data_IF_985440208198
#
_entry.id   IF_985440208198
#
_cell.length_a   1.000
_cell.length_b   1.000
_cell.length_c   1.000
_cell.angle_alpha   90.00
_cell.angle_beta   90.00
_cell.angle_gamma   90.00
#
_symmetry.space_group_name_H-M   'P 1'
#
loop_
_entity.id
_entity.type
_entity.pdbx_description
1 polymer ?
#
# COMPACT_ATOMS: atom_id res chain seq x y z
N UNK A 1 -12.02 -15.51 10.72
CA UNK A 1 -11.35 -14.79 10.19
C UNK A 1 -9.84 -14.89 9.76
N UNK A 2 -9.49 -15.49 8.53
CA UNK A 2 -8.25 -15.57 8.77
C UNK A 2 -7.47 -14.86 9.01
N UNK A 3 -6.20 -15.17 9.77
CA UNK A 3 -5.01 -14.39 10.42
C UNK A 3 -3.87 -13.43 9.19
N UNK A 4 -3.50 -12.83 9.77
CA UNK A 4 -2.59 -11.96 8.99
C UNK A 4 -1.53 -12.61 7.79
N UNK A 5 -1.19 -13.99 8.55
CA UNK A 5 -0.18 -14.77 7.39
C UNK A 5 -0.72 -15.48 6.47
N UNK A 6 -1.89 -16.19 7.20
CA UNK A 6 -3.28 -16.90 5.50
C UNK A 6 -3.55 -15.70 4.86
N UNK A 7 -3.61 -14.57 5.48
CA UNK A 7 -4.06 -13.60 4.14
C UNK A 7 -2.73 -12.87 3.47
N UNK A 8 -1.52 -12.73 3.58
CA UNK A 8 -0.21 -12.78 2.87
C UNK A 8 -0.19 -13.94 2.28
N UNK A 9 -0.05 -15.08 2.63
CA UNK A 9 0.45 -16.45 1.43
C UNK A 9 -1.08 -16.52 0.33
N UNK A 10 -2.39 -15.87 0.96
CA UNK A 10 -3.30 -16.14 -0.43
C UNK A 10 -3.17 -15.37 -1.14
N UNK A 11 -2.69 -13.99 -1.14
CA UNK A 11 -2.29 -12.89 -1.78
C UNK A 11 -1.09 -12.95 -2.80
N UNK A 12 -0.12 -14.15 -1.97
CA UNK A 12 1.30 -14.74 -3.20
C UNK A 12 0.88 -15.29 -4.37
N UNK A 13 -0.43 -16.44 -3.55
CA UNK A 13 -0.92 -17.60 -4.83
C UNK A 13 -1.79 -17.24 -5.49
N UNK A 14 -2.37 -15.47 -5.45
CA UNK A 14 -3.23 -14.56 -6.78
C UNK A 14 -1.94 -14.76 -7.20
N UNK A 15 -1.11 -13.91 -7.06
CA UNK A 15 -0.01 -13.33 -7.96
C UNK A 15 0.61 -14.70 -8.74
N UNK A 16 0.89 -15.82 -8.34
CA UNK A 16 1.17 -17.29 -8.91
C UNK A 16 0.49 -18.03 -9.97
N UNK A 17 -0.92 -17.73 -9.52
CA UNK A 17 -2.02 -18.54 -10.91
C UNK A 17 -2.25 -17.10 -11.90
N UNK A 18 -2.12 -16.21 -11.39
CA UNK A 18 -1.90 -15.19 -13.02
C UNK A 18 -2.69 -14.28 -12.81
N UNK A 19 -3.38 -13.62 -13.64
CA UNK A 19 -3.86 -12.25 -13.66
C UNK A 19 -5.32 -12.20 -12.64
N UNK A 20 -5.11 -11.45 -11.83
CA UNK A 20 -7.14 -10.91 -11.09
C UNK A 20 -7.42 -9.77 -11.22
N UNK A 21 -8.76 -9.49 -10.46
CA UNK A 21 -8.82 -8.01 -10.54
C UNK A 21 -8.90 -7.85 -8.65
N UNK A 22 -8.37 -6.78 -8.64
CA UNK A 22 -8.21 -5.86 -7.22
C UNK A 22 -8.77 -4.68 -7.52
N UNK A 23 -10.13 -4.67 -6.61
CA UNK A 23 -10.58 -3.12 -6.52
C UNK A 23 -10.79 -2.63 -5.37
N UNK A 24 -10.52 -1.18 -5.31
CA UNK A 24 -10.02 -0.27 -4.78
C UNK A 24 -11.18 0.49 -3.22
N UNK A 25 -11.66 -0.01 -2.20
CA UNK A 25 -12.43 0.32 -1.17
C UNK A 25 -11.76 1.67 -1.06
N UNK A 26 -12.58 2.85 -0.24
CA UNK A 26 -12.09 3.81 0.16
C UNK A 26 -12.31 4.14 1.88
N UNK A 27 -13.27 3.33 2.65
CA UNK A 27 -13.55 3.05 3.38
C UNK A 27 -13.85 1.31 3.80
N UNK A 28 -14.58 1.26 4.58
CA UNK A 28 -14.87 0.02 5.84
C UNK A 28 -16.28 -0.47 4.57
N UNK A 29 -17.01 0.14 4.60
CA UNK A 29 -18.57 -0.32 3.57
C UNK A 29 -17.98 -0.77 2.83
N UNK A 30 -17.39 -0.05 1.83
CA UNK A 30 -17.17 -0.59 0.28
C UNK A 30 -16.08 -1.41 0.14
N UNK A 31 -15.21 -1.53 1.76
CA UNK A 31 -14.40 -3.00 1.77
C UNK A 31 -14.97 -4.31 1.93
N UNK A 32 -16.74 -4.14 2.84
CA UNK A 32 -17.05 -5.31 3.19
C UNK A 32 -18.40 -5.50 2.07
N UNK A 33 -18.46 -4.60 0.94
CA UNK A 33 -19.57 -4.85 0.10
C UNK A 33 -18.68 -5.56 -1.50
N UNK A 34 -17.02 -4.86 -1.65
CA UNK A 34 -16.64 -5.78 -2.75
C UNK A 34 -16.13 -6.92 -2.27
N UNK A 35 -15.84 -7.51 -0.88
CA UNK A 35 -15.65 -8.82 -0.70
C UNK A 35 -16.85 -9.46 -0.58
N UNK A 36 -17.99 -9.40 -0.63
CA UNK A 36 -19.18 -9.99 -0.62
C UNK A 36 -19.16 -10.29 -2.08
N UNK A 37 -19.03 -9.59 -3.32
CA UNK A 37 -19.33 -10.09 -4.47
C UNK A 37 -18.06 -11.30 -4.71
N UNK A 38 -17.40 -11.48 -3.73
CA UNK A 38 -16.10 -12.14 -4.37
C UNK A 38 -14.87 -12.24 -4.60
N UNK A 39 -14.69 -11.10 -4.72
CA UNK A 39 -13.14 -10.29 -4.76
C UNK A 39 -12.47 -11.17 -3.87
N UNK A 40 -11.40 -11.55 -4.45
CA UNK A 40 -9.71 -12.52 -3.82
C UNK A 40 -9.42 -11.65 -3.27
N UNK A 41 -8.75 -10.00 -3.21
CA UNK A 41 -8.47 -9.04 -2.53
C UNK A 41 -8.32 -8.08 -2.91
N UNK A 42 -8.32 -7.03 -2.28
CA UNK A 42 -8.51 -5.49 -2.03
C UNK A 42 -7.24 -4.32 -2.11
N UNK A 43 -7.79 -3.40 -2.66
CA UNK A 43 -6.08 -2.27 -2.64
C UNK A 43 -7.00 -1.05 -1.92
N UNK A 44 -6.41 -0.53 -0.86
CA UNK A 44 -6.85 1.35 -0.41
C UNK A 44 -6.75 1.97 -1.43
N UNK A 45 -6.97 3.00 -1.83
CA UNK A 45 -6.82 3.96 -2.62
C UNK A 45 -6.18 5.35 -1.96
N UNK A 46 -5.22 5.90 -1.84
CA UNK A 46 -5.11 7.21 -1.25
C UNK A 46 -5.84 8.32 -1.83
N UNK A 47 -5.98 8.81 -3.32
CA UNK A 47 -7.26 9.70 -3.64
C UNK A 47 -8.50 9.13 -3.21
N UNK A 48 -9.11 8.19 -3.22
CA UNK A 48 -10.47 7.74 -2.74
C UNK A 48 -10.79 8.37 -0.85
N UNK A 49 -9.37 7.87 -0.22
CA UNK A 49 -9.27 8.04 1.03
C UNK A 49 -9.33 9.74 1.51
N UNK A 50 -8.33 10.18 0.37
CA UNK A 50 -8.38 12.34 0.98
C UNK A 50 -9.74 12.80 0.16
N UNK A 51 -10.22 11.88 -0.67
CA UNK A 51 -11.48 12.69 -1.19
C UNK A 51 -12.55 12.83 -0.63
N UNK A 52 -12.78 11.57 0.17
CA UNK A 52 -13.95 11.12 1.22
C UNK A 52 -13.73 11.58 2.56
N UNK A 53 -12.11 12.54 2.99
CA UNK A 53 -12.20 13.54 3.90
C UNK A 53 -12.22 15.10 3.40
N UNK A 54 -12.50 15.27 2.18
CA UNK A 54 -12.73 16.40 1.28
C UNK A 54 -11.19 17.20 1.50
N UNK A 55 -10.25 16.29 1.51
CA UNK A 55 -8.85 17.13 0.41
C UNK A 55 -8.34 16.07 -1.06
N UNK A 56 -7.16 16.85 -1.20
CA UNK A 56 -6.45 16.61 -2.08
C UNK A 56 -5.45 15.16 -1.70
N UNK A 57 -5.23 14.30 -3.04
CA UNK A 57 -4.18 13.38 -2.69
C UNK A 57 -3.66 14.12 -2.35
N UNK A 58 -2.87 12.75 -1.65
CA UNK A 58 -0.83 13.33 -0.96
C UNK A 58 -1.38 14.00 0.34
N UNK A 59 -2.45 14.77 0.57
CA UNK A 59 -2.67 15.61 1.90
C UNK A 59 -2.94 15.06 3.28
N UNK A 60 -3.32 13.71 2.96
CA UNK A 60 -3.75 12.63 4.27
C UNK A 60 -2.51 12.59 4.79
N UNK A 61 -2.56 13.12 5.89
CA UNK A 61 -1.26 12.63 6.97
C UNK A 61 -0.76 11.31 7.50
N UNK A 62 0.10 10.95 7.01
CA UNK A 62 0.83 9.28 7.64
C UNK A 62 0.00 8.47 8.78
N UNK A 63 -0.10 9.01 9.92
CA UNK A 63 -0.93 8.80 11.02
C UNK A 63 -2.36 8.31 10.73
N UNK A 64 -3.31 9.26 10.29
CA UNK A 64 -4.24 9.09 9.56
C UNK A 64 -4.59 7.67 8.37
N UNK A 65 -3.96 7.97 7.54
CA UNK A 65 -3.37 7.06 6.56
C UNK A 65 -3.33 5.79 6.97
N UNK A 66 -2.23 5.37 8.44
CA UNK A 66 -2.04 4.29 8.54
C UNK A 66 -3.41 3.74 9.21
N UNK A 67 -4.46 4.64 9.96
CA UNK A 67 -5.55 3.73 10.60
C UNK A 67 -6.42 3.84 9.48
N UNK A 68 -6.60 4.35 8.54
CA UNK A 68 -7.35 4.13 7.66
C UNK A 68 -6.92 2.45 6.90
N UNK A 69 -5.75 2.30 6.21
CA UNK A 69 -5.38 1.18 6.10
C UNK A 69 -5.64 -0.10 7.42
N UNK A 70 -5.16 0.32 8.49
CA UNK A 70 -5.57 -0.53 9.24
C UNK A 70 -7.10 -0.50 9.32
N UNK A 71 -8.22 -0.18 9.55
CA UNK A 71 -9.72 -0.07 9.45
C UNK A 71 -9.89 -1.45 8.44
N UNK A 72 -9.21 -1.10 6.94
CA UNK A 72 -9.77 -2.08 6.12
C UNK A 72 -9.29 -3.00 5.79
N UNK A 73 -7.39 -3.35 6.55
CA UNK A 73 -7.20 -5.10 6.80
C UNK A 73 -7.84 -5.62 7.62
N UNK A 74 -8.21 -4.74 8.90
CA UNK A 74 -9.10 -5.42 10.33
C UNK A 74 -10.78 -5.98 9.79
N UNK A 75 -11.01 -5.50 8.62
CA UNK A 75 -12.24 -5.06 8.62
C UNK A 75 -12.57 -6.48 7.39
N UNK A 76 -11.68 -6.74 6.34
CA UNK A 76 -11.62 -7.52 5.50
C UNK A 76 -11.20 -8.93 5.71
N UNK A 77 -11.81 -9.99 5.04
CA UNK A 77 -11.32 -11.19 5.43
C UNK A 77 -10.43 -11.59 4.49
N UNK A 78 -10.00 -11.00 3.12
CA UNK A 78 -9.16 -11.61 1.92
C UNK A 78 -7.98 -10.09 2.04
N UNK A 79 -7.22 -10.61 1.61
CA UNK A 79 -6.36 -9.78 1.50
C UNK A 79 -6.30 -8.39 1.21
N UNK A 80 -5.17 -7.67 1.75
CA UNK A 80 -5.71 -5.51 1.59
C UNK A 80 -4.07 -5.39 0.80
N UNK A 81 -4.09 -4.84 -0.19
CA UNK A 81 -2.76 -3.97 -0.96
C UNK A 81 -3.06 -2.39 0.10
N UNK A 82 -2.02 -1.88 0.46
CA UNK A 82 -1.60 -0.49 0.89
C UNK A 82 -1.38 0.27 -0.35
N UNK A 83 -2.13 1.56 -1.20
CA UNK A 83 -1.55 2.41 -1.67
C UNK A 83 -0.68 3.29 -0.96
N UNK A 84 0.60 2.89 -0.72
CA UNK A 84 1.45 4.16 0.39
C UNK A 84 2.36 4.71 -0.41
N UNK A 85 1.81 5.37 -1.74
CA UNK A 85 2.09 6.61 -2.29
C UNK A 85 3.88 6.56 -2.13
N UNK A 86 4.63 7.57 -1.80
CA UNK A 86 5.71 7.84 -1.97
C UNK A 86 5.76 7.18 -0.79
N UNK A 87 5.29 6.42 -0.23
CA UNK A 87 6.04 6.17 1.57
C UNK A 87 6.36 6.99 2.60
N UNK A 88 5.55 8.76 2.34
CA UNK A 88 5.45 9.51 2.92
C UNK A 88 7.08 9.89 4.02
N UNK A 89 8.01 9.53 3.02
CA UNK A 89 9.34 10.23 3.08
C UNK A 89 10.34 9.88 1.72
N UNK A 90 11.06 10.92 1.76
CA UNK A 90 12.08 11.20 0.71
C UNK A 90 13.20 10.20 0.67
N UNK A 91 13.50 9.85 1.92
CA UNK A 91 14.94 9.41 2.22
C UNK A 91 14.88 7.55 2.26
N UNK A 92 15.80 6.76 1.81
CA UNK A 92 15.72 5.22 2.19
C UNK A 92 15.44 4.79 3.61
N UNK A 93 15.73 5.71 4.92
CA UNK A 93 15.62 5.44 6.49
C UNK A 93 13.83 5.45 6.35
N UNK A 94 13.73 6.73 5.97
CA UNK A 94 12.77 7.22 6.25
C UNK A 94 11.34 6.26 5.83
N UNK A 95 11.79 5.93 4.15
CA UNK A 95 10.77 4.59 4.07
C UNK A 95 10.83 3.56 4.66
N UNK A 96 11.98 3.07 4.82
CA UNK A 96 12.26 2.01 6.19
C UNK A 96 11.33 2.44 7.15
N UNK A 97 11.47 3.13 7.65
CA UNK A 97 10.65 3.67 9.11
C UNK A 97 8.99 3.49 8.78
N UNK A 98 8.82 3.82 7.67
CA UNK A 98 7.37 3.80 7.72
C UNK A 98 6.38 3.28 6.99
N UNK A 99 7.16 2.01 6.36
CA UNK A 99 6.89 0.37 6.05
C UNK A 99 6.74 -0.53 7.03
N UNK A 100 7.61 -0.17 7.99
CA UNK A 100 7.35 -0.99 9.14
C UNK A 100 5.93 -0.53 10.01
N UNK A 101 5.51 0.77 10.22
CA UNK A 101 4.56 0.86 10.66
C UNK A 101 3.22 0.72 9.40
N UNK A 102 3.42 0.68 8.18
CA UNK A 102 2.76 0.32 7.15
C UNK A 102 2.07 -1.51 7.15
N UNK A 103 3.44 -1.98 7.40
CA UNK A 103 3.21 -3.86 7.42
C UNK A 103 2.91 -3.85 8.97
N UNK A 104 2.65 -3.14 9.90
CA UNK A 104 2.06 -3.54 11.32
C UNK A 104 0.81 -3.16 11.66
N UNK A 105 0.03 -2.59 10.04
CA UNK A 105 -1.60 -2.67 10.02
C UNK A 105 -1.99 -3.89 9.45
N UNK A 106 -1.57 -5.14 9.36
CA UNK A 106 -1.81 -6.06 8.83
C UNK A 106 -1.96 -6.70 7.17
N UNK A 107 -1.54 -5.14 6.39
CA UNK A 107 -1.88 -4.97 5.33
C UNK A 107 -1.20 -6.33 4.49
N UNK A 108 -1.46 -7.31 3.36
CA UNK A 108 -0.83 -8.35 2.66
C UNK A 108 0.44 -7.83 1.66
N UNK A 109 0.34 -6.64 1.57
CA UNK A 109 0.66 -5.85 0.55
C UNK A 109 0.97 -4.65 0.51
N UNK A 110 1.96 -3.94 -0.11
CA UNK A 110 1.94 -2.15 -0.16
C UNK A 110 3.19 -1.78 -1.37
N UNK A 111 2.38 -0.99 -1.99
CA UNK A 111 2.64 -0.11 -3.66
C UNK A 111 3.78 1.18 -2.41
N UNK A 112 4.99 1.57 -3.29
CA UNK A 112 5.58 2.65 -3.16
C UNK A 112 6.08 3.28 -4.49
N UNK A 113 5.88 4.23 -4.77
CA UNK A 113 6.10 4.98 -5.82
C UNK A 113 7.40 5.88 -6.06
N UNK A 114 7.83 6.10 -7.36
CA UNK A 114 8.87 7.34 -7.38
C UNK A 114 8.88 8.27 -7.67
N UNK A 115 7.45 9.08 -7.40
CA UNK A 115 6.56 10.64 -6.94
C UNK A 115 7.61 11.42 -6.10
N UNK A 116 7.93 12.24 -6.10
CA UNK A 116 8.26 13.59 -5.07
C UNK A 116 7.99 14.57 -4.55
N UNK A 117 6.71 14.60 -4.91
CA UNK A 117 4.97 15.88 -4.70
C UNK A 117 6.00 16.97 -5.08
N UNK A 118 7.35 17.41 -6.13
CA UNK A 118 7.66 18.48 -6.40
C UNK A 118 7.48 18.92 -7.87
N UNK A 119 6.55 19.63 -8.16
CA UNK A 119 6.34 19.52 -9.91
C UNK A 119 7.75 19.86 -10.36
N UNK A 120 8.39 20.70 -10.27
CA UNK A 120 10.27 20.73 -10.55
C UNK A 120 10.43 19.84 -11.09
N UNK A 121 10.68 18.58 -9.89
CA UNK A 121 11.50 17.64 -9.66
C UNK A 121 10.53 16.04 -9.82
N UNK A 122 9.37 16.01 -10.55
CA UNK A 122 8.71 15.29 -10.58
C UNK A 122 8.72 13.60 -10.41
N UNK A 123 10.17 13.31 -10.58
CA UNK A 123 10.52 11.74 -10.18
C UNK A 123 11.51 12.04 -9.29
N UNK A 124 12.20 10.65 -8.61
CA UNK A 124 13.34 10.40 -8.06
C UNK A 124 14.21 10.06 -9.03
N UNK A 125 15.73 10.33 -8.89
CA UNK A 125 16.56 10.06 -9.73
C UNK A 125 16.40 8.28 -9.42
N UNK A 126 16.77 7.44 -10.56
CA UNK A 126 16.71 6.46 -10.72
C UNK A 126 17.38 5.48 -9.41
N UNK A 127 18.84 6.04 -9.56
CA UNK A 127 19.44 5.16 -7.92
C UNK A 127 18.63 5.25 -6.77
N UNK A 128 18.28 6.41 -6.73
CA UNK A 128 17.58 6.48 -5.11
C UNK A 128 15.85 6.53 -5.12
N UNK A 129 15.72 5.76 -6.42
CA UNK A 129 14.22 5.60 -6.22
C UNK A 129 14.38 3.74 -5.85
N UNK A 130 15.46 3.45 -6.68
CA UNK A 130 15.65 1.78 -6.03
C UNK A 130 16.35 2.04 -4.81
N UNK A 131 17.17 2.60 -3.93
CA UNK A 131 17.66 2.39 -2.75
C UNK A 131 16.34 2.79 -2.18
N UNK A 132 15.49 3.31 -2.24
CA UNK A 132 14.03 3.30 -1.17
C UNK A 132 13.19 2.17 -1.80
N UNK A 133 13.44 1.65 -2.53
CA UNK A 133 12.63 -0.08 -2.69
C UNK A 133 13.41 -1.10 -2.25
N UNK A 134 14.69 -1.03 -2.24
CA UNK A 134 15.72 -1.62 -1.36
C UNK A 134 15.50 -1.62 0.24
N UNK A 135 15.56 -0.29 0.36
CA UNK A 135 15.24 0.14 1.91
C UNK A 135 13.40 -0.33 2.38
N UNK A 136 12.47 -0.58 1.48
CA UNK A 136 11.14 -0.59 2.05
C UNK A 136 11.35 -2.18 2.31
N UNK A 137 12.06 -3.41 0.69
CA UNK A 137 12.21 -4.44 0.75
C UNK A 137 12.94 -5.20 2.86
N UNK A 138 13.67 -4.53 2.91
CA UNK A 138 14.75 -4.88 4.04
C UNK A 138 13.42 -4.86 5.42
N UNK A 139 13.12 -3.57 5.10
CA UNK A 139 11.96 -3.25 6.69
C UNK A 139 10.96 -4.23 6.47
N UNK A 140 10.39 -4.60 5.49
CA UNK A 140 10.12 -6.23 5.21
C UNK A 140 10.05 -7.45 5.55
N UNK A 141 11.04 -7.48 5.50
CA UNK A 141 12.11 -8.33 5.89
C UNK A 141 12.60 -8.42 7.15
N UNK A 142 13.13 -7.63 7.91
CA UNK A 142 13.37 -7.67 9.47
C UNK A 142 11.89 -7.42 10.13
N UNK A 143 10.75 -7.81 9.52
CA UNK A 143 9.79 -7.97 9.90
C UNK A 143 8.76 -9.53 9.55
N UNK A 144 9.94 -10.19 9.04
CA UNK A 144 8.80 -11.62 8.44
C UNK A 144 9.14 -11.78 7.26
N UNK A 145 8.93 -10.65 6.26
CA UNK A 145 9.32 -10.87 4.83
C UNK A 145 7.91 -10.97 3.93
N UNK A 146 6.59 -11.32 4.47
CA UNK A 146 5.94 -11.93 4.16
C UNK A 146 5.25 -11.01 3.23
N UNK A 147 5.19 -9.65 3.83
CA UNK A 147 3.80 -8.75 3.13
C UNK A 147 5.35 -8.48 0.97
N UNK A 148 4.13 -8.68 0.70
CA UNK A 148 4.07 -8.25 -0.84
C UNK A 148 4.60 -6.67 -0.83
N UNK A 149 5.73 -6.44 -1.78
CA UNK A 149 6.15 -4.84 -2.21
C UNK A 149 5.90 -5.09 -3.23
N UNK A 150 5.41 -3.77 -3.92
CA UNK A 150 5.08 -3.33 -4.85
C UNK A 150 5.76 -1.87 -5.58
N UNK A 151 7.07 -1.73 -6.32
CA UNK A 151 7.33 -1.10 -6.93
C UNK A 151 6.33 -0.21 -7.79
N UNK A 152 6.07 0.96 -7.75
CA UNK A 152 5.62 1.52 -8.83
C UNK A 152 6.16 2.90 -9.78
N UNK A 153 6.09 3.12 -10.98
CA UNK A 153 6.65 3.93 -11.79
C UNK A 153 5.50 5.03 -11.88
N UNK A 154 5.94 6.17 -12.08
CA UNK A 154 4.94 7.26 -12.14
C UNK A 154 5.11 7.82 -13.13
N UNK A 155 6.31 7.49 -14.21
CA UNK A 155 7.17 7.97 -15.89
C UNK A 155 5.99 8.62 -16.29
N UNK A 156 4.29 7.62 -16.41
CA UNK A 156 3.50 7.98 -17.35
C UNK A 156 2.29 9.14 -16.36
N UNK A 157 2.44 9.54 -15.58
CA UNK A 157 1.58 9.69 -14.77
C UNK A 157 2.16 11.54 -14.17
N UNK A 158 3.58 11.96 -14.84
CA UNK A 158 3.74 13.45 -14.42
C UNK A 158 4.52 14.19 -15.58
#
# INVERSE_FOLDING_TARGET
MPSVAEKRQAFRELHERGCFVIPNPWDVGSARYLQSLGFKALATTSAGAAWSLGCADGAVPLAAMLDHIRALAEASDVPVNADFGNGFADTPDGVAETVRRCVATGVAGLSIEDMTNDPAKPLYDIDLAVERIRAARAAIDSGGGDVLLVARSEVYLV
#
